data_IF_527841575196
#
_entry.id   IF_527841575196
#
_cell.length_a   1.000
_cell.length_b   1.000
_cell.length_c   1.000
_cell.angle_alpha   90.00
_cell.angle_beta   90.00
_cell.angle_gamma   90.00
#
_symmetry.space_group_name_H-M   'P 1'
#
loop_
_entity.id
_entity.type
_entity.pdbx_description
1 polymer ?
#
# COMPACT_ATOMS: atom_id res chain seq x y z
N UNK A 1 32.19 0.41 29.48
CA UNK A 1 31.78 -0.67 28.34
C UNK A 1 31.07 -0.11 27.57
N UNK A 2 30.22 1.38 27.24
CA UNK A 2 29.68 1.77 25.79
C UNK A 2 30.26 2.20 24.97
N UNK A 3 31.18 3.22 25.00
CA UNK A 3 32.30 3.69 24.61
C UNK A 3 32.64 3.11 23.21
N UNK A 4 32.87 1.60 23.50
CA UNK A 4 33.28 0.56 22.25
C UNK A 4 32.52 0.08 21.24
N UNK A 5 31.18 0.15 21.82
CA UNK A 5 29.82 -0.18 21.21
C UNK A 5 29.40 1.11 20.09
N UNK A 6 29.72 2.29 20.17
CA UNK A 6 29.35 3.41 19.97
C UNK A 6 30.62 3.56 18.58
N UNK A 7 32.02 3.82 19.29
CA UNK A 7 33.17 3.66 18.23
C UNK A 7 32.77 2.60 16.67
N UNK A 8 32.05 1.23 17.25
CA UNK A 8 31.87 0.29 16.26
C UNK A 8 30.90 0.80 14.97
N UNK A 9 29.71 1.24 16.03
CA UNK A 9 28.42 1.47 15.12
C UNK A 9 28.78 3.08 14.11
N UNK A 10 29.68 3.85 14.83
CA UNK A 10 29.86 5.48 13.73
C UNK A 10 30.99 4.43 12.96
N UNK A 11 31.96 3.67 13.21
CA UNK A 11 33.13 3.57 11.91
C UNK A 11 32.05 2.52 10.80
N UNK A 12 31.15 1.74 11.18
CA UNK A 12 30.38 1.04 10.33
C UNK A 12 29.80 1.93 9.67
N UNK A 13 29.24 3.32 10.10
CA UNK A 13 28.48 4.67 9.50
C UNK A 13 29.27 5.42 8.88
N UNK A 14 30.37 5.43 8.86
CA UNK A 14 31.40 6.20 8.17
C UNK A 14 31.93 5.39 7.07
N UNK A 15 32.12 3.90 7.05
CA UNK A 15 32.23 3.05 5.92
C UNK A 15 31.29 2.91 4.93
N UNK A 16 30.04 3.17 5.30
CA UNK A 16 29.02 2.89 4.57
C UNK A 16 28.95 4.45 3.67
N UNK A 17 29.06 5.47 4.39
CA UNK A 17 28.96 7.18 3.74
C UNK A 17 30.56 7.39 2.81
N UNK A 18 31.42 6.65 2.87
CA UNK A 18 32.78 6.69 2.09
C UNK A 18 32.41 5.83 0.72
N UNK A 19 32.25 4.63 1.18
CA UNK A 19 31.54 3.64 0.22
C UNK A 19 30.38 4.66 -0.76
N UNK A 20 29.29 5.00 -0.20
CA UNK A 20 28.35 5.87 -0.94
C UNK A 20 29.32 7.06 -2.07
N UNK A 21 30.24 8.05 -1.46
CA UNK A 21 30.82 8.71 -1.66
C UNK A 21 32.01 8.29 -3.11
N UNK A 22 32.03 7.38 -2.64
CA UNK A 22 32.94 6.33 -3.82
C UNK A 22 32.26 5.74 -4.70
N UNK A 23 31.11 5.20 -4.59
CA UNK A 23 30.13 5.09 -5.94
C UNK A 23 29.67 6.73 -6.94
N UNK A 24 29.33 7.39 -6.00
CA UNK A 24 29.26 9.03 -6.95
C UNK A 24 30.11 9.16 -7.80
N UNK A 25 31.33 9.28 -7.43
CA UNK A 25 32.91 9.24 -8.14
C UNK A 25 32.91 9.04 -9.29
N UNK A 26 32.44 7.71 -8.92
CA UNK A 26 33.11 6.61 -10.34
C UNK A 26 32.08 6.55 -11.23
N UNK A 27 32.13 6.86 -12.49
CA UNK A 27 31.60 6.82 -13.54
C UNK A 27 31.57 5.37 -14.48
N UNK A 28 31.06 4.38 -13.81
CA UNK A 28 30.87 2.59 -13.57
C UNK A 28 29.87 2.19 -14.75
N UNK A 29 29.73 1.73 -15.77
CA UNK A 29 28.79 1.08 -16.48
C UNK A 29 28.35 0.06 -16.28
N UNK A 30 27.93 -0.22 -14.96
CA UNK A 30 28.15 -1.82 -14.16
C UNK A 30 26.84 -1.99 -13.57
N UNK A 31 26.19 -0.63 -13.46
CA UNK A 31 25.20 -0.94 -12.38
C UNK A 31 23.82 -2.13 -13.08
N UNK A 32 23.57 -2.52 -14.22
CA UNK A 32 22.90 -2.97 -15.14
C UNK A 32 23.31 -4.98 -15.07
N UNK A 33 23.85 -5.04 -14.41
CA UNK A 33 24.60 -6.35 -13.98
C UNK A 33 24.29 -6.74 -12.39
N UNK A 34 24.55 -5.70 -11.76
CA UNK A 34 23.98 -6.14 -10.66
C UNK A 34 23.06 -6.23 -9.69
N UNK A 35 21.88 -5.59 -11.08
CA UNK A 35 20.03 -5.65 -10.88
C UNK A 35 19.61 -7.06 -11.40
N UNK A 36 20.65 -7.64 -12.27
CA UNK A 36 20.18 -9.32 -12.59
C UNK A 36 20.73 -10.44 -11.70
N UNK A 37 21.34 -10.19 -10.91
CA UNK A 37 22.40 -10.97 -9.86
C UNK A 37 21.27 -10.57 -8.77
N UNK A 38 20.75 -9.26 -8.24
CA UNK A 38 20.03 -9.15 -7.05
C UNK A 38 18.63 -9.73 -7.45
N UNK A 39 18.35 -9.51 -8.58
CA UNK A 39 16.77 -10.16 -9.06
C UNK A 39 16.79 -11.62 -9.37
N UNK A 40 18.06 -12.15 -9.39
CA UNK A 40 17.88 -13.92 -9.70
C UNK A 40 17.92 -14.24 -8.65
N UNK A 41 18.77 -13.62 -7.30
CA UNK A 41 19.09 -14.37 -5.60
C UNK A 41 17.29 -13.98 -5.11
N UNK A 42 16.70 -12.54 -5.80
CA UNK A 42 15.35 -12.82 -5.18
C UNK A 42 14.37 -13.71 -5.82
N UNK A 43 14.37 -13.92 -7.19
CA UNK A 43 13.60 -15.10 -7.23
C UNK A 43 14.48 -16.61 -7.18
N UNK A 44 15.15 -16.79 -6.49
CA UNK A 44 15.17 -18.06 -5.65
C UNK A 44 14.74 -18.59 -4.53
N UNK A 45 14.28 -17.49 -3.54
CA UNK A 45 14.03 -17.80 -2.41
C UNK A 45 12.55 -17.28 -2.38
N UNK A 46 11.98 -16.09 -2.94
CA UNK A 46 10.77 -15.88 -3.05
C UNK A 46 10.08 -17.28 -3.69
N UNK A 47 9.63 -18.40 -2.77
CA UNK A 47 9.14 -19.64 -2.94
C UNK A 47 7.81 -19.50 -4.30
N UNK A 48 7.60 -19.55 -5.47
CA UNK A 48 6.50 -19.57 -6.11
C UNK A 48 5.93 -21.00 -6.17
N UNK A 49 6.18 -21.76 -5.54
CA UNK A 49 5.63 -22.63 -4.27
C UNK A 49 4.44 -22.19 -3.48
N UNK A 50 4.80 -21.03 -2.32
CA UNK A 50 3.79 -21.22 -1.64
C UNK A 50 2.74 -19.86 -2.52
N UNK A 51 3.23 -19.36 -3.62
CA UNK A 51 1.81 -18.49 -4.64
C UNK A 51 1.08 -19.50 -4.86
N UNK A 52 1.96 -20.67 -5.29
CA UNK A 52 0.83 -21.62 -6.07
C UNK A 52 0.09 -22.07 -5.05
N UNK A 53 0.98 -22.64 -4.19
CA UNK A 53 -0.08 -22.94 -3.21
C UNK A 53 -1.40 -22.87 -2.52
N UNK A 54 -1.18 -21.36 -2.44
CA UNK A 54 -2.23 -20.06 -1.81
C UNK A 54 -2.97 -20.45 -2.78
N UNK A 55 -2.59 -20.42 -4.62
CA UNK A 55 -3.78 -20.53 -5.52
C UNK A 55 -3.98 -21.69 -5.78
N UNK A 56 -3.37 -22.64 -5.38
CA UNK A 56 -4.40 -23.69 -5.60
C UNK A 56 -5.12 -24.40 -4.76
N UNK A 57 -5.08 -23.70 -3.24
CA UNK A 57 -6.08 -23.98 -1.97
C UNK A 57 -7.12 -23.37 -1.94
N UNK A 58 -7.17 -21.63 -2.95
CA UNK A 58 -8.26 -21.11 -3.09
C UNK A 58 -8.89 -21.32 -4.41
N UNK A 59 -8.10 -22.03 -5.58
CA UNK A 59 -8.93 -22.62 -6.28
C UNK A 59 -9.70 -23.84 -5.81
N UNK A 60 -8.81 -24.57 -4.80
CA UNK A 60 -9.45 -25.80 -3.85
C UNK A 60 -11.43 -25.87 -3.56
N UNK A 61 -10.86 -24.57 -2.66
CA UNK A 61 -11.82 -24.21 -1.32
C UNK A 61 -13.12 -23.11 -2.68
N UNK A 62 -12.48 -23.13 -3.41
CA UNK A 62 -13.70 -22.28 -4.62
C UNK A 62 -14.61 -23.87 -5.47
N UNK A 63 -13.81 -24.79 -5.57
CA UNK A 63 -14.43 -25.83 -6.54
C UNK A 63 -14.88 -27.20 -5.52
N UNK A 64 -14.86 -26.55 -4.22
CA UNK A 64 -15.65 -27.32 -3.04
C UNK A 64 -16.66 -26.29 -2.89
N UNK A 65 -16.91 -25.35 -2.34
CA UNK A 65 -17.80 -24.06 -1.87
C UNK A 65 -19.05 -24.79 -2.48
N UNK A 66 -20.43 -25.36 -2.35
CA UNK A 66 -21.63 -25.01 -2.86
C UNK A 66 -22.06 -24.22 -3.78
N UNK A 67 -22.94 -24.77 -4.59
CA UNK A 67 -23.05 -23.77 -5.92
C UNK A 67 -23.72 -22.68 -5.32
N UNK A 68 -24.54 -22.60 -4.12
CA UNK A 68 -24.90 -21.06 -3.76
C UNK A 68 -24.04 -20.40 -3.29
N UNK A 69 -22.72 -21.00 -2.29
CA UNK A 69 -21.70 -19.72 -1.96
C UNK A 69 -20.66 -19.06 -3.58
N UNK A 70 -20.99 -20.05 -4.59
CA UNK A 70 -20.37 -19.75 -6.10
C UNK A 70 -21.48 -18.76 -6.26
N UNK A 71 -22.19 -18.97 -6.76
CA UNK A 71 -23.57 -18.11 -7.50
C UNK A 71 -23.38 -16.70 -6.25
N UNK A 72 -23.42 -16.58 -4.81
CA UNK A 72 -23.39 -16.08 -3.83
C UNK A 72 -22.19 -14.93 -4.24
N UNK A 73 -20.92 -15.14 -4.74
CA UNK A 73 -19.91 -14.70 -4.58
C UNK A 73 -19.45 -14.01 -6.32
N UNK A 74 -20.26 -14.66 -6.80
CA UNK A 74 -20.11 -14.26 -8.73
C UNK A 74 -20.98 -13.29 -8.36
N UNK A 75 -22.42 -13.19 -7.57
CA UNK A 75 -23.26 -11.97 -7.69
C UNK A 75 -22.77 -11.03 -6.79
N UNK A 76 -21.82 -11.28 -6.06
CA UNK A 76 -21.28 -10.46 -5.38
C UNK A 76 -19.79 -9.24 -6.09
N UNK A 77 -19.64 -10.22 -7.47
CA UNK A 77 -18.65 -9.71 -7.91
C UNK A 77 -18.92 -8.82 -8.90
N UNK A 78 -20.57 -8.55 -9.98
CA UNK A 78 -20.96 -8.03 -9.98
C UNK A 78 -21.43 -6.73 -9.59
N UNK A 79 -21.03 -6.28 -8.14
CA UNK A 79 -20.98 -5.05 -7.29
C UNK A 79 -19.39 -4.37 -7.87
N UNK A 80 -19.59 -3.12 -8.70
CA UNK A 80 -18.40 -2.07 -8.83
C UNK A 80 -16.85 -2.74 -8.74
N UNK A 81 -16.22 -2.47 -9.18
CA UNK A 81 -13.90 -2.97 -9.28
C UNK A 81 -14.19 -1.73 -7.71
N UNK A 82 -14.75 -1.19 -7.69
CA UNK A 82 -14.16 -0.28 -6.29
C UNK A 82 -15.34 -0.01 -5.14
N UNK A 83 -15.01 -0.29 -4.36
CA UNK A 83 -16.17 -0.06 -2.88
C UNK A 83 -16.40 1.55 -2.66
N UNK A 84 -17.25 1.07 -1.59
CA UNK A 84 -17.45 2.89 -1.46
C UNK A 84 -16.67 3.25 -0.19
N UNK A 85 -15.77 4.45 -0.22
CA UNK A 85 -14.86 5.38 0.65
C UNK A 85 -15.19 5.39 1.86
N UNK A 86 -16.69 5.73 2.37
CA UNK A 86 -17.39 5.63 3.46
C UNK A 86 -18.50 5.47 3.75
N UNK A 87 -19.75 5.13 4.70
CA UNK A 87 -20.63 5.08 5.17
C UNK A 87 -21.72 6.06 5.13
N UNK A 88 -22.85 6.29 4.87
CA UNK A 88 -23.85 7.19 4.93
C UNK A 88 -23.76 8.12 6.07
N UNK A 89 -22.95 9.42 6.29
CA UNK A 89 -22.93 10.06 7.34
C UNK A 89 -23.85 11.16 7.67
N UNK A 90 -24.15 11.39 8.51
CA UNK A 90 -24.77 12.50 9.47
C UNK A 90 -24.13 13.63 10.24
N UNK A 91 -24.49 14.99 10.36
CA UNK A 91 -23.46 16.09 10.87
C UNK A 91 -23.38 15.80 12.17
N UNK A 92 -22.17 15.80 11.99
CA UNK A 92 -21.57 15.77 14.11
C UNK A 92 -20.77 14.39 13.83
N UNK A 93 -20.96 13.60 13.14
CA UNK A 93 -20.47 11.87 12.72
C UNK A 93 -19.54 11.79 12.54
N UNK A 94 -18.60 11.17 13.69
CA UNK A 94 -17.35 10.37 12.59
C UNK A 94 -17.37 9.03 12.21
N UNK A 95 -16.69 8.94 11.23
CA UNK A 95 -17.04 7.54 10.33
C UNK A 95 -15.62 6.83 9.62
N UNK A 96 -15.63 6.05 9.22
CA UNK A 96 -14.51 5.43 9.16
C UNK A 96 -14.65 5.49 7.42
N UNK A 97 -13.30 5.68 7.51
CA UNK A 97 -12.43 5.56 5.84
C UNK A 97 -12.24 4.53 5.06
N UNK A 98 -12.57 4.18 4.49
CA UNK A 98 -12.09 2.97 3.98
C UNK A 98 -11.52 2.48 2.57
N UNK A 99 -10.36 1.81 2.70
CA UNK A 99 -9.93 1.27 1.41
C UNK A 99 -10.84 1.31 0.21
N UNK A 100 -10.92 2.01 -1.15
CA UNK A 100 -12.16 1.43 -2.24
C UNK A 100 -11.62 -0.01 -2.73
N UNK A 101 -10.41 -0.44 -2.80
CA UNK A 101 -9.67 -1.44 -3.70
C UNK A 101 -8.15 -1.95 -2.93
N UNK A 102 -7.78 -3.02 -3.28
CA UNK A 102 -6.35 -3.27 -2.25
C UNK A 102 -5.21 -2.47 -3.02
N UNK A 103 -4.30 -2.06 -2.59
CA UNK A 103 -3.43 -1.11 -2.89
C UNK A 103 -2.38 -0.86 -1.70
N UNK A 104 -0.84 0.00 -2.38
CA UNK A 104 0.27 0.41 -1.70
C UNK A 104 -0.15 2.13 -1.27
N UNK A 105 -0.39 2.09 -0.40
CA UNK A 105 -0.35 3.36 0.31
C UNK A 105 0.88 4.38 -0.46
N UNK A 106 0.81 5.33 -1.49
CA UNK A 106 1.88 6.14 -2.18
C UNK A 106 2.14 7.79 -1.27
N UNK A 107 1.39 7.98 -0.54
CA UNK A 107 1.44 9.64 0.33
C UNK A 107 0.82 9.47 1.26
N UNK A 108 1.09 9.91 2.35
CA UNK A 108 0.23 10.37 3.52
C UNK A 108 0.44 12.11 4.16
N UNK A 109 -0.31 12.47 4.21
CA UNK A 109 -0.17 14.12 4.56
C UNK A 109 -1.03 14.75 4.80
N UNK A 110 -0.79 16.08 4.53
CA UNK A 110 -1.90 17.51 4.85
C UNK A 110 -1.50 18.48 3.71
N UNK A 111 -2.87 18.51 3.42
CA UNK A 111 -2.76 19.61 2.21
C UNK A 111 -3.73 21.05 2.00
N UNK A 112 -3.84 22.26 2.28
CA UNK A 112 -4.31 23.30 3.05
C UNK A 112 -5.77 23.38 1.78
N UNK A 113 -6.01 22.31 0.93
CA UNK A 113 -7.28 22.09 -0.37
C UNK A 113 -7.83 21.12 0.13
N UNK A 114 -7.45 19.98 0.53
CA UNK A 114 -7.84 18.97 0.86
C UNK A 114 -7.46 17.90 2.50
N UNK A 115 -7.41 18.55 3.13
CA UNK A 115 -7.13 18.90 4.65
C UNK A 115 -5.82 17.50 4.93
N UNK A 116 -5.97 16.67 5.61
CA UNK A 116 -4.80 15.51 5.79
C UNK A 116 -5.83 14.22 4.66
N UNK A 117 -4.76 14.41 4.14
CA UNK A 117 -5.23 12.61 3.17
C UNK A 117 -4.04 11.56 2.55
N UNK A 118 -4.91 10.68 2.18
CA UNK A 118 -4.02 9.39 1.93
C UNK A 118 -4.20 9.39 0.77
N UNK A 119 -3.17 9.04 -0.14
CA UNK A 119 -3.00 8.38 -1.82
C UNK A 119 -2.90 6.52 -1.94
N UNK A 120 -3.42 5.91 -2.61
CA UNK A 120 -3.24 5.04 -2.64
C UNK A 120 -3.18 4.20 -3.88
N UNK A 121 -2.42 3.72 -4.35
CA UNK A 121 -2.18 2.91 -6.05
C UNK A 121 -2.67 1.51 -6.01
N UNK A 122 -3.60 1.13 -7.01
CA UNK A 122 -4.00 0.29 -7.30
C UNK A 122 -3.27 -0.46 -8.28
N UNK A 123 -2.17 -0.88 -8.34
CA UNK A 123 -1.17 -1.32 -8.96
C UNK A 123 -0.65 -0.72 -10.12
N UNK A 124 -0.84 -0.65 -11.60
CA UNK A 124 -0.16 0.52 -12.71
C UNK A 124 -1.75 1.42 -13.46
N UNK A 125 -2.60 0.81 -12.75
CA UNK A 125 -3.70 0.65 -13.30
C UNK A 125 -4.57 1.91 -13.13
N UNK A 126 -4.46 2.36 -11.76
CA UNK A 126 -5.56 3.43 -11.28
C UNK A 126 -4.75 3.81 -9.43
N UNK A 127 -4.74 5.10 -8.91
CA UNK A 127 -4.78 5.87 -8.07
C UNK A 127 -6.11 6.28 -7.10
N UNK A 128 -6.37 5.78 -5.85
CA UNK A 128 -7.56 6.80 -5.11
C UNK A 128 -6.50 7.70 -4.01
N UNK A 129 -7.33 9.02 -3.88
CA UNK A 129 -6.75 10.09 -3.13
C UNK A 129 -8.62 10.09 -2.14
N UNK A 130 -8.29 9.98 -0.86
CA UNK A 130 -9.30 10.37 0.44
C UNK A 130 -8.55 11.65 1.16
N UNK A 131 -9.48 12.69 1.40
CA UNK A 131 -8.90 13.71 1.86
C UNK A 131 -9.96 14.87 3.19
N UNK A 132 -9.75 15.37 3.49
CA UNK A 132 -9.96 16.32 4.80
C UNK A 132 -10.34 14.96 6.08
N UNK A 133 -8.82 14.06 6.00
CA UNK A 133 -9.33 13.08 7.18
C UNK A 133 -9.56 13.80 8.63
N UNK A 134 -9.92 12.98 9.58
CA UNK A 134 -9.32 13.75 10.61
C UNK A 134 -8.34 12.63 11.78
N UNK A 135 -7.96 11.41 11.40
CA UNK A 135 -7.53 10.90 12.00
C UNK A 135 -6.85 9.76 10.25
N UNK A 136 -5.23 9.55 10.22
CA UNK A 136 -4.93 8.46 9.47
C UNK A 136 -4.25 6.97 9.80
N UNK A 137 -5.14 6.20 10.13
CA UNK A 137 -4.77 4.42 10.52
C UNK A 137 -3.38 3.94 9.60
N UNK A 138 -2.91 4.73 8.15
CA UNK A 138 -1.90 4.31 7.52
C UNK A 138 -0.48 4.93 7.12
N UNK A 139 0.31 4.24 6.76
CA UNK A 139 1.56 4.46 6.74
C UNK A 139 2.13 4.73 5.12
N UNK A 140 2.71 5.63 4.81
CA UNK A 140 3.65 5.43 3.43
C UNK A 140 4.45 3.69 3.34
N UNK A 141 3.83 3.29 2.03
CA UNK A 141 4.86 1.97 1.63
C UNK A 141 3.73 0.79 2.45
N UNK A 142 2.93 1.38 3.00
CA UNK A 142 1.27 0.03 3.52
C UNK A 142 0.74 -0.34 2.31
N UNK A 143 0.65 -1.89 2.47
CA UNK A 143 -0.28 -2.43 1.59
C UNK A 143 -1.70 -2.19 2.85
N UNK A 144 -2.43 -2.28 1.85
CA UNK A 144 -4.00 -2.00 2.53
C UNK A 144 -4.68 -3.01 1.39
N UNK A 145 -5.99 -3.74 1.68
CA UNK A 145 -7.16 -4.05 1.00
C UNK A 145 -8.17 -3.80 1.15
N UNK A 146 -9.17 -4.30 0.22
CA UNK A 146 -9.97 -3.78 0.24
C UNK A 146 -11.43 -3.63 1.30
N UNK A 147 -11.77 -2.53 1.95
CA UNK A 147 -12.44 -2.14 2.35
C UNK A 147 -11.42 -2.26 3.99
N UNK A 148 -10.50 -2.05 4.14
CA UNK A 148 -9.43 -1.61 5.40
C UNK A 148 -9.93 -0.34 5.54
N UNK A 149 -9.98 -0.44 6.72
CA UNK A 149 -10.04 0.90 7.50
C UNK A 149 -8.97 1.45 7.28
N UNK A 150 -8.63 2.65 7.10
CA UNK A 150 -7.81 3.47 6.80
C UNK A 150 -7.55 4.88 7.34
N UNK A 151 -8.13 5.32 7.78
CA UNK A 151 -8.57 6.67 8.49
C UNK A 151 -10.28 6.89 9.18
N UNK A 152 -10.18 8.05 9.36
CA UNK A 152 -11.63 8.34 9.73
C UNK A 152 -12.04 10.07 9.18
N UNK A 153 -13.26 9.90 9.11
CA UNK A 153 -13.83 11.72 8.60
C UNK A 153 -14.60 11.79 9.73
N UNK A 154 -14.92 13.08 10.10
CA UNK A 154 -15.68 13.93 11.04
C UNK A 154 -16.62 15.05 9.95
N UNK A 155 -17.85 14.77 9.72
CA UNK A 155 -18.59 15.56 9.05
C UNK A 155 -19.45 16.44 9.68
N UNK A 156 -18.55 17.97 9.29
CA UNK A 156 -18.80 19.49 9.47
C UNK A 156 -19.41 19.88 8.85
N UNK A 157 -20.36 21.24 9.45
CA UNK A 157 -21.43 21.97 8.86
C UNK A 157 -21.03 22.13 7.34
N UNK A 158 -19.17 22.51 7.25
CA UNK A 158 -18.05 23.21 6.13
C UNK A 158 -17.41 22.59 6.03
N UNK A 159 -17.11 21.50 6.10
CA UNK A 159 -16.40 20.19 5.25
C UNK A 159 -17.27 18.35 4.83
N UNK A 160 -16.84 18.89 3.32
CA UNK A 160 -17.27 17.29 2.73
C UNK A 160 -16.09 16.57 3.08
N UNK A 161 -16.78 15.48 2.97
CA UNK A 161 -15.35 14.38 2.61
C UNK A 161 -14.87 14.49 0.79
N UNK A 162 -13.55 14.42 1.02
CA UNK A 162 -12.97 14.10 -0.40
C UNK A 162 -12.54 13.22 -0.87
N UNK A 163 -12.98 12.24 -2.37
CA UNK A 163 -12.38 11.56 -2.60
C UNK A 163 -12.55 11.57 -4.29
N UNK A 164 -11.43 11.77 -4.35
CA UNK A 164 -11.26 10.76 -6.20
C UNK A 164 -10.27 9.37 -6.17
N UNK A 165 -11.08 8.54 -7.71
CA UNK A 165 -10.34 8.03 -8.45
C UNK A 165 -10.10 8.22 -9.88
N UNK A 166 -9.09 7.63 -10.49
CA UNK A 166 -7.79 8.05 -10.96
C UNK A 166 -7.74 6.99 -11.48
N UNK A 167 -8.39 7.10 -12.89
CA UNK A 167 -7.34 5.58 -14.34
C UNK A 167 -5.73 6.35 -14.66
N UNK A 168 -4.92 5.85 -14.43
CA UNK A 168 -3.60 5.54 -14.97
C UNK A 168 -3.65 5.35 -16.21
N UNK A 169 -4.08 6.11 -17.34
CA UNK A 169 -3.74 5.18 -18.84
C UNK A 169 -2.70 6.17 -19.74
#
# INVERSE_FOLDING_TARGET
MWKSKLFKQTGICLLIVLAFFAAQKSNIPQLNRGSEAAVAYLSKNYTVSDVLTFARDSAKAVAKAPAAVTNAVLSAEEGSRYGEPIDDVKNGETVTVHAVAAGTVSAVGENEKIGKFIKILHGEDAESIYGNCEEIHVKELERVKKGQAIGTFKKEKNTEFYYRLSELN
#
